data_IF_426429002829
#
_entry.id   IF_426429002829
#
_cell.length_a   1.000
_cell.length_b   1.000
_cell.length_c   1.000
_cell.angle_alpha   90.00
_cell.angle_beta   90.00
_cell.angle_gamma   90.00
#
_symmetry.space_group_name_H-M   'P 1'
#
loop_
_entity.id
_entity.type
_entity.pdbx_description
1 polymer ?
#
# COMPACT_ATOMS: atom_id res chain seq x y z
N UNK A 1 10.41 20.42 -25.56
CA UNK A 1 11.26 20.28 -23.91
C UNK A 1 12.16 19.03 -24.10
N UNK A 2 13.07 19.95 -23.21
CA UNK A 2 14.84 18.78 -22.74
C UNK A 2 14.01 18.28 -22.04
N UNK A 3 14.42 16.98 -22.25
CA UNK A 3 14.65 15.63 -21.24
C UNK A 3 15.83 15.74 -20.62
N UNK A 4 14.98 16.02 -18.93
CA UNK A 4 16.75 16.31 -17.95
C UNK A 4 17.08 15.05 -17.43
N UNK A 5 18.01 14.13 -17.47
CA UNK A 5 18.13 12.86 -16.90
C UNK A 5 17.78 13.32 -15.76
N UNK A 6 17.40 12.20 -14.79
CA UNK A 6 17.27 11.69 -13.65
C UNK A 6 16.98 10.16 -13.52
N UNK A 7 17.28 9.77 -11.59
CA UNK A 7 17.36 8.36 -11.18
C UNK A 7 16.18 8.42 -10.12
N UNK A 8 15.81 7.58 -9.89
CA UNK A 8 14.72 7.18 -8.69
C UNK A 8 15.56 6.39 -7.77
N UNK A 9 15.98 6.62 -6.59
CA UNK A 9 16.05 5.46 -5.59
C UNK A 9 15.27 5.76 -4.67
N UNK A 10 14.78 4.10 -3.90
CA UNK A 10 13.48 3.50 -3.53
C UNK A 10 14.51 2.83 -1.88
N UNK A 11 13.76 3.05 -0.99
CA UNK A 11 13.98 1.94 0.08
C UNK A 11 12.73 1.55 0.70
N UNK A 12 12.81 0.14 0.70
CA UNK A 12 11.44 -0.43 1.29
C UNK A 12 11.79 -1.24 2.30
N UNK A 13 10.95 -0.85 3.58
CA UNK A 13 10.98 -1.15 5.18
C UNK A 13 9.62 -2.06 5.50
N UNK A 14 9.40 -2.36 6.59
CA UNK A 14 8.36 -3.18 6.64
C UNK A 14 6.85 -2.31 6.96
N UNK A 15 7.29 -0.48 7.27
CA UNK A 15 6.35 -0.12 7.26
C UNK A 15 6.66 1.85 6.71
N UNK A 16 7.28 1.60 5.90
CA UNK A 16 8.54 2.45 5.53
C UNK A 16 8.29 2.51 3.62
N UNK A 17 8.30 3.35 3.02
CA UNK A 17 8.70 3.21 1.52
C UNK A 17 9.53 4.79 1.82
N UNK A 18 10.98 5.05 1.51
CA UNK A 18 11.78 6.60 1.27
C UNK A 18 11.86 6.28 -0.44
N UNK A 19 11.68 7.20 -0.73
CA UNK A 19 11.94 7.68 -2.40
C UNK A 19 12.91 9.33 -2.09
N UNK A 20 13.49 8.96 -3.49
CA UNK A 20 14.46 10.09 -3.71
C UNK A 20 14.23 10.14 -5.75
N UNK A 21 14.58 11.44 -5.63
CA UNK A 21 14.95 11.80 -7.53
C UNK A 21 16.35 12.35 -7.46
N UNK A 22 17.02 11.63 -7.73
CA UNK A 22 18.47 11.98 -8.21
C UNK A 22 18.55 12.65 -9.76
N UNK A 23 19.23 13.94 -9.91
CA UNK A 23 19.55 14.44 -11.02
C UNK A 23 21.38 13.83 -11.43
N UNK A 24 22.14 14.01 -12.70
CA UNK A 24 23.14 13.59 -12.69
C UNK A 24 24.55 14.67 -12.15
N UNK A 25 23.86 15.64 -11.22
CA UNK A 25 24.68 16.46 -10.43
C UNK A 25 24.57 15.73 -8.78
N UNK A 26 24.09 14.84 -9.13
CA UNK A 26 23.91 13.88 -7.54
C UNK A 26 23.04 14.45 -6.78
N UNK A 27 21.95 15.61 -7.61
CA UNK A 27 21.31 16.56 -6.24
C UNK A 27 19.94 16.11 -6.12
N UNK A 28 19.11 16.70 -5.12
CA UNK A 28 17.66 16.28 -5.03
C UNK A 28 17.07 17.51 -5.45
N UNK A 29 16.59 17.11 -6.72
CA UNK A 29 15.80 18.62 -7.27
C UNK A 29 14.46 19.01 -6.18
N UNK A 30 14.01 20.28 -6.37
CA UNK A 30 12.84 21.08 -6.19
C UNK A 30 11.98 21.22 -6.87
N UNK A 31 10.71 21.07 -7.02
CA UNK A 31 8.95 21.42 -7.68
C UNK A 31 8.13 22.44 -7.44
N UNK A 32 7.38 23.66 -7.50
CA UNK A 32 6.10 23.77 -7.67
C UNK A 32 5.50 22.98 -7.51
N UNK A 33 4.82 22.70 -7.03
CA UNK A 33 3.16 21.98 -6.61
C UNK A 33 1.97 23.02 -6.99
N UNK A 34 1.46 22.62 -7.76
CA UNK A 34 -0.28 23.67 -7.47
C UNK A 34 -0.74 23.09 -5.90
N UNK A 35 -1.45 24.10 -5.08
CA UNK A 35 -2.59 23.55 -4.13
C UNK A 35 -3.49 24.11 -4.67
N UNK A 36 -4.43 22.81 -3.99
CA UNK A 36 -5.35 22.43 -4.63
C UNK A 36 -6.62 23.42 -3.45
N UNK A 37 -8.25 24.09 -3.24
CA UNK A 37 -8.90 24.37 -2.59
C UNK A 37 -8.86 25.74 -2.64
N UNK A 38 -9.39 25.86 -1.49
CA UNK A 38 -9.55 27.49 -1.12
C UNK A 38 -8.71 28.62 -0.34
N UNK A 39 -7.59 28.01 -0.42
CA UNK A 39 -6.05 28.88 0.79
C UNK A 39 -5.47 29.93 -0.63
N UNK A 40 -5.26 30.83 0.17
CA UNK A 40 -4.57 32.01 -0.43
C UNK A 40 -3.28 31.71 -0.96
N UNK A 41 -2.93 30.39 -0.97
CA UNK A 41 -1.07 29.68 -1.06
C UNK A 41 -2.12 28.88 -3.01
N UNK A 42 -1.76 29.93 -3.70
CA UNK A 42 -1.87 28.66 -4.73
C UNK A 42 -0.57 27.62 -5.41
N UNK A 43 0.54 27.80 -4.64
CA UNK A 43 1.69 27.23 -5.09
C UNK A 43 2.74 26.90 -3.69
N UNK A 44 3.67 25.65 -3.78
CA UNK A 44 4.14 24.97 -2.72
C UNK A 44 5.40 24.65 -3.57
N UNK A 45 6.66 24.68 -3.03
CA UNK A 45 7.77 24.20 -3.60
C UNK A 45 7.82 23.26 -2.61
N UNK A 46 8.18 21.96 -3.20
CA UNK A 46 8.34 20.78 -2.31
C UNK A 46 9.78 20.51 -3.10
N UNK A 47 10.83 19.38 -1.93
CA UNK A 47 11.77 18.51 -2.68
C UNK A 47 11.10 17.25 -2.75
N UNK A 48 11.94 16.50 -4.23
CA UNK A 48 11.77 15.58 -4.82
C UNK A 48 12.53 14.26 -3.86
N UNK A 49 12.06 14.20 -2.69
CA UNK A 49 12.60 13.27 -1.37
C UNK A 49 11.20 13.01 -0.57
N UNK A 50 11.17 11.85 0.36
CA UNK A 50 10.36 11.73 1.05
C UNK A 50 10.09 10.07 1.26
N UNK A 51 9.24 10.00 2.33
CA UNK A 51 8.68 9.10 2.86
C UNK A 51 7.51 8.84 3.16
N UNK A 52 6.69 7.85 2.31
CA UNK A 52 5.53 7.02 2.53
C UNK A 52 5.46 6.24 4.03
N UNK A 53 4.92 6.34 4.94
CA UNK A 53 4.76 5.93 6.38
C UNK A 53 2.99 4.95 6.34
N UNK A 54 3.14 4.20 6.71
CA UNK A 54 2.18 2.90 6.52
C UNK A 54 2.03 2.16 7.80
N UNK A 55 0.98 1.92 8.25
CA UNK A 55 0.70 0.43 9.26
C UNK A 55 0.89 -0.44 9.05
N UNK A 56 1.60 -1.46 10.06
CA UNK A 56 2.45 -2.70 9.80
C UNK A 56 1.26 -3.61 9.06
N UNK A 57 1.95 -4.12 7.64
CA UNK A 57 1.33 -5.30 7.15
C UNK A 57 1.08 -6.59 7.95
N UNK A 58 -0.16 -6.80 8.70
CA UNK A 58 -0.86 -7.90 9.83
C UNK A 58 -0.25 -9.24 9.09
N UNK A 59 0.76 -10.14 9.69
CA UNK A 59 0.76 -11.29 9.04
C UNK A 59 -0.08 -12.28 8.36
N UNK A 60 -0.10 -13.11 7.73
CA UNK A 60 -1.13 -13.64 6.87
C UNK A 60 -1.61 -15.21 8.03
N UNK A 61 -0.85 -14.96 8.63
CA UNK A 61 -1.03 -16.09 10.08
C UNK A 61 -2.66 -16.22 10.53
N UNK A 62 -3.12 -15.02 10.75
CA UNK A 62 -4.60 -14.00 11.27
C UNK A 62 -5.71 -14.73 10.52
N UNK A 63 -5.34 -14.20 8.97
CA UNK A 63 -6.52 -14.78 7.72
C UNK A 63 -6.67 -16.11 7.79
N UNK A 64 -5.38 -16.65 7.59
CA UNK A 64 -4.99 -18.73 7.28
C UNK A 64 -5.96 -19.28 8.59
N UNK A 65 -6.10 -18.26 9.90
CA UNK A 65 -6.81 -19.34 11.22
C UNK A 65 -8.23 -18.95 10.98
N UNK A 66 -8.56 -17.99 10.75
CA UNK A 66 -9.87 -17.61 9.78
C UNK A 66 -10.40 -18.01 8.87
N UNK A 67 -9.59 -18.19 7.86
CA UNK A 67 -10.17 -18.81 6.83
C UNK A 67 -10.72 -20.45 6.96
N UNK A 68 -9.16 -21.44 7.48
CA UNK A 68 -9.54 -22.56 7.95
C UNK A 68 -11.29 -22.91 8.99
N UNK A 69 -10.98 -21.72 9.91
CA UNK A 69 -12.73 -21.73 10.50
C UNK A 69 -13.91 -21.73 10.12
N UNK A 70 -13.71 -20.39 8.91
CA UNK A 70 -15.01 -20.75 7.91
C UNK A 70 -14.98 -22.07 7.11
N UNK A 71 -14.12 -22.38 6.55
CA UNK A 71 -14.20 -24.00 5.99
C UNK A 71 -14.86 -24.92 6.48
N UNK A 72 -14.41 -25.09 7.79
CA UNK A 72 -14.76 -25.96 8.63
C UNK A 72 -16.29 -26.03 9.08
N UNK A 73 -16.78 -24.70 9.35
CA UNK A 73 -18.01 -24.75 9.96
C UNK A 73 -18.91 -24.96 8.02
N UNK A 74 -18.59 -24.21 7.16
CA UNK A 74 -18.97 -24.54 5.97
C UNK A 74 -19.07 -26.17 5.53
N UNK A 75 -18.07 -27.27 6.03
CA UNK A 75 -17.87 -27.98 5.78
C UNK A 75 -19.01 -29.23 6.93
N UNK A 76 -19.12 -28.87 8.33
CA UNK A 76 -20.09 -29.07 9.07
C UNK A 76 -21.55 -29.31 8.73
N UNK A 77 -21.92 -27.87 8.31
CA UNK A 77 -23.37 -27.66 7.72
C UNK A 77 -23.81 -28.38 6.71
N UNK A 78 -22.52 -28.59 5.79
CA UNK A 78 -22.53 -29.47 4.50
C UNK A 78 -22.97 -30.92 4.86
N UNK A 79 -22.13 -31.13 5.59
CA UNK A 79 -22.42 -32.83 6.13
C UNK A 79 -23.95 -32.63 7.19
N UNK A 80 -24.28 -32.00 7.83
CA UNK A 80 -25.37 -32.13 8.96
C UNK A 80 -26.68 -32.29 7.77
N UNK A 81 -26.66 -30.92 6.94
CA UNK A 81 -27.67 -31.02 5.54
C UNK A 81 -27.61 -32.38 4.82
N UNK A 82 -26.49 -32.74 4.70
CA UNK A 82 -26.62 -33.83 3.56
C UNK A 82 -27.47 -35.12 4.48
N UNK A 83 -26.88 -35.49 6.00
CA UNK A 83 -27.25 -36.29 6.38
C UNK A 83 -29.08 -36.44 7.08
N UNK A 84 -29.24 -35.11 6.76
CA UNK A 84 -30.93 -35.20 7.18
C UNK A 84 -31.59 -35.12 5.76
N UNK A 85 -30.95 -35.08 4.48
CA UNK A 85 -31.45 -35.80 3.23
C UNK A 85 -31.65 -37.01 3.34
N UNK A 86 -30.43 -37.52 3.28
CA UNK A 86 -30.76 -39.16 3.47
C UNK A 86 -31.49 -39.69 4.69
N UNK A 87 -31.91 -39.11 5.69
CA UNK A 87 -32.79 -40.27 6.41
C UNK A 87 -34.30 -39.53 5.89
N UNK A 88 -34.63 -38.54 5.11
CA UNK A 88 -36.00 -38.73 4.79
C UNK A 88 -35.92 -39.34 2.87
#
# INVERSE_FOLDING_TARGET
MSNKPYSIGLDIGTNSVGWAVITDDYKVPSKKMKVLGNTDKHFIKKNLIGALLFDEGTTAEGRRLKRTARRRYTRRKKSSSLSSRNLF
#
